data_IF_612306714904
#
_entry.id   IF_612306714904
#
_cell.length_a   1.000
_cell.length_b   1.000
_cell.length_c   1.000
_cell.angle_alpha   90.00
_cell.angle_beta   90.00
_cell.angle_gamma   90.00
#
_symmetry.space_group_name_H-M   'P 1'
#
loop_
_entity.id
_entity.type
_entity.pdbx_description
1 polymer ?
#
# COMPACT_ATOMS: atom_id res chain seq x y z
N UNK A 1 -8.47 1.99 6.42
CA UNK A 1 -7.73 3.07 6.60
C UNK A 1 -7.13 2.64 5.96
N UNK A 2 -6.38 3.31 4.80
CA UNK A 2 -4.90 3.32 3.91
C UNK A 2 -4.07 4.00 4.99
N UNK A 3 -2.51 3.29 3.87
CA UNK A 3 -1.24 3.85 4.45
C UNK A 3 -0.15 3.54 3.46
N UNK A 4 0.77 4.98 3.46
CA UNK A 4 1.79 4.89 2.56
C UNK A 4 3.18 5.19 3.59
N UNK A 5 4.20 4.12 2.97
CA UNK A 5 5.68 4.39 3.42
C UNK A 5 6.09 4.75 2.40
N UNK A 6 7.34 6.00 2.90
CA UNK A 6 8.28 6.35 1.49
C UNK A 6 9.32 6.41 2.37
N UNK A 7 10.25 6.62 2.00
CA UNK A 7 11.93 6.63 2.50
C UNK A 7 11.65 8.95 2.27
N UNK A 8 12.35 9.09 3.65
CA UNK A 8 12.82 10.38 3.65
C UNK A 8 13.19 10.67 5.19
N UNK A 9 14.14 11.52 5.09
CA UNK A 9 15.12 12.26 6.31
C UNK A 9 13.77 13.24 6.83
N UNK A 10 12.74 13.29 7.24
CA UNK A 10 12.22 13.97 7.95
C UNK A 10 12.37 13.66 9.85
N UNK A 11 12.56 14.89 9.97
CA UNK A 11 12.54 14.89 11.24
C UNK A 11 12.22 16.42 12.35
N UNK A 12 11.83 17.34 11.53
CA UNK A 12 11.28 18.57 12.05
C UNK A 12 9.61 18.92 12.14
N UNK A 13 8.76 19.95 12.38
CA UNK A 13 7.72 19.41 12.18
C UNK A 13 7.63 20.69 10.60
N UNK A 14 8.53 21.53 10.57
CA UNK A 14 8.28 22.50 9.43
C UNK A 14 8.60 21.47 8.25
N UNK A 15 9.35 20.33 8.49
CA UNK A 15 9.67 19.71 6.92
C UNK A 15 8.53 18.69 6.95
N UNK A 16 7.67 18.31 7.58
CA UNK A 16 6.26 17.73 7.54
C UNK A 16 5.51 18.50 6.89
N UNK A 17 5.27 19.78 7.45
CA UNK A 17 4.00 20.77 6.87
C UNK A 17 4.28 20.99 5.04
N UNK A 18 5.96 21.24 4.61
CA UNK A 18 6.10 20.81 3.84
C UNK A 18 5.78 20.11 2.67
N UNK A 19 5.41 18.64 3.28
CA UNK A 19 5.15 17.40 2.39
C UNK A 19 3.55 17.60 2.08
N UNK A 20 3.03 18.00 3.47
CA UNK A 20 1.28 18.33 2.91
C UNK A 20 0.71 18.97 1.54
N UNK A 21 -0.73 18.17 1.60
CA UNK A 21 -1.05 18.97 0.16
C UNK A 21 -2.11 20.21 0.89
N UNK A 22 -1.99 21.34 0.38
CA UNK A 22 -2.59 22.84 0.57
C UNK A 22 -3.68 22.19 1.90
N UNK A 23 -4.33 23.00 2.61
CA UNK A 23 -5.44 22.55 3.07
C UNK A 23 -5.16 21.63 4.52
N UNK A 24 -3.96 21.57 4.78
CA UNK A 24 -4.07 20.55 5.70
C UNK A 24 -2.56 21.21 6.54
N UNK A 25 -2.65 20.65 7.90
CA UNK A 25 -1.79 20.68 8.44
C UNK A 25 -1.49 20.20 9.61
N UNK A 26 -0.22 19.97 10.52
CA UNK A 26 0.41 18.74 11.42
C UNK A 26 0.38 19.33 12.57
N UNK A 27 0.00 18.63 13.27
CA UNK A 27 0.30 18.48 15.15
C UNK A 27 0.66 17.82 15.59
N UNK A 28 2.19 18.14 16.44
CA UNK A 28 2.67 16.88 17.26
C UNK A 28 1.67 16.29 18.14
N UNK A 29 1.69 15.09 18.25
CA UNK A 29 0.65 13.99 19.47
C UNK A 29 1.29 13.58 20.31
N UNK A 30 2.92 13.23 20.24
CA UNK A 30 3.20 12.09 21.22
C UNK A 30 5.08 12.29 21.17
N UNK A 31 6.32 12.48 21.36
CA UNK A 31 7.41 12.94 21.45
C UNK A 31 7.95 13.30 20.02
N UNK A 32 7.31 13.79 19.35
CA UNK A 32 7.90 14.05 17.80
C UNK A 32 8.22 13.31 16.96
N UNK A 33 7.61 12.44 17.38
CA UNK A 33 7.69 10.81 16.14
C UNK A 33 6.27 10.30 15.22
N UNK A 34 5.47 11.16 16.11
CA UNK A 34 3.90 11.08 15.96
C UNK A 34 2.87 12.34 15.67
N UNK A 35 2.40 12.30 14.63
CA UNK A 35 1.67 13.46 14.58
C UNK A 35 0.62 13.44 14.10
N UNK A 36 -0.70 14.07 14.12
CA UNK A 36 -2.02 13.89 13.52
C UNK A 36 -1.90 14.98 12.38
N UNK A 37 -2.75 14.44 11.13
CA UNK A 37 -3.18 15.48 10.49
C UNK A 37 -4.37 16.19 10.57
N UNK A 38 -4.49 17.12 10.32
CA UNK A 38 -5.50 18.34 10.65
C UNK A 38 -5.87 18.93 9.33
N UNK A 39 -7.48 19.13 9.28
CA UNK A 39 -7.85 20.27 8.11
C UNK A 39 -7.65 21.59 9.09
N UNK A 40 -7.13 22.66 7.94
CA UNK A 40 -7.32 24.20 8.50
C UNK A 40 -8.76 24.24 9.45
N UNK A 41 -9.63 23.38 9.17
CA UNK A 41 -11.00 23.97 10.46
C UNK A 41 -11.13 23.09 11.75
N UNK A 42 -9.70 21.72 12.03
CA UNK A 42 -8.66 21.38 13.14
C UNK A 42 -9.65 19.56 13.09
N UNK A 43 -10.07 19.49 11.98
CA UNK A 43 -10.78 18.01 12.03
C UNK A 43 -9.30 17.35 11.75
N UNK A 44 -8.96 16.21 12.45
CA UNK A 44 -8.33 14.64 12.40
C UNK A 44 -8.88 14.29 10.92
N UNK A 45 -7.71 13.97 9.97
CA UNK A 45 -7.83 12.76 8.82
C UNK A 45 -6.96 12.12 8.69
N UNK A 46 -5.99 11.70 9.19
CA UNK A 46 -4.60 11.25 9.23
C UNK A 46 -3.75 11.23 10.44
N UNK A 47 -2.69 10.67 10.12
CA UNK A 47 -1.42 10.65 11.02
C UNK A 47 -0.55 10.24 10.44
N UNK A 48 0.68 11.04 10.79
CA UNK A 48 2.08 10.55 10.09
C UNK A 48 3.05 10.20 11.13
N UNK A 49 4.00 8.87 10.92
CA UNK A 49 4.72 8.15 11.96
C UNK A 49 5.79 8.36 11.17
N UNK A 50 6.82 8.68 11.95
CA UNK A 50 8.41 8.77 11.92
C UNK A 50 8.92 7.86 12.11
N UNK A 51 9.80 6.65 11.41
CA UNK A 51 10.08 5.13 12.02
C UNK A 51 11.57 4.83 11.03
N UNK A 52 12.51 5.16 11.45
CA UNK A 52 14.00 4.15 10.96
C UNK A 52 13.81 4.95 9.62
N UNK A 53 14.21 5.87 9.45
CA UNK A 53 14.40 7.16 7.87
C UNK A 53 13.39 6.72 6.78
N UNK A 54 12.05 6.34 7.37
CA UNK A 54 10.81 6.38 6.32
C UNK A 54 10.00 7.25 7.32
N UNK A 55 8.79 7.73 6.38
CA UNK A 55 7.65 8.25 7.11
C UNK A 55 6.95 7.53 6.67
N UNK A 56 5.79 7.10 7.40
CA UNK A 56 4.22 6.55 7.27
C UNK A 56 3.19 7.64 7.19
N UNK A 57 2.34 7.62 6.34
CA UNK A 57 1.19 8.34 6.52
C UNK A 57 -0.12 7.67 6.83
N UNK A 58 -0.99 7.41 7.36
CA UNK A 58 -2.49 7.10 7.36
C UNK A 58 -3.30 8.06 6.97
N UNK A 59 -4.15 7.15 6.52
CA UNK A 59 -5.72 7.73 6.18
C UNK A 59 -6.67 6.91 6.90
N UNK A 60 -7.49 8.51 7.40
CA UNK A 60 -8.62 8.21 8.11
C UNK A 60 -9.81 7.26 7.68
N UNK A 61 -10.67 6.71 7.72
CA UNK A 61 -11.77 6.30 7.07
C UNK A 61 -13.11 7.18 7.20
N UNK A 62 -12.98 8.15 7.38
CA UNK A 62 -14.09 9.54 6.66
C UNK A 62 -14.15 10.14 6.00
N UNK A 63 -14.99 10.46 5.69
CA UNK A 63 -15.17 12.00 4.02
C UNK A 63 -13.62 12.86 4.13
N UNK A 64 -13.29 13.20 5.04
CA UNK A 64 -12.01 14.02 5.37
C UNK A 64 -11.26 13.47 4.84
N UNK A 65 -10.80 12.63 5.59
CA UNK A 65 -9.54 11.72 5.40
C UNK A 65 -9.51 10.72 3.94
N UNK A 66 -10.77 10.81 3.24
CA UNK A 66 -10.57 10.06 2.20
C UNK A 66 -10.36 11.43 0.87
N UNK A 67 -10.54 13.06 1.47
CA UNK A 67 -10.40 13.38 0.70
C UNK A 67 -8.77 14.20 0.92
N UNK A 68 -8.33 13.13 1.68
CA UNK A 68 -6.94 14.20 2.27
C UNK A 68 -5.98 12.81 1.57
N UNK A 69 -6.71 11.64 1.36
CA UNK A 69 -5.44 11.05 0.65
C UNK A 69 -5.87 11.15 -1.02
N UNK A 70 -6.92 11.69 -1.11
CA UNK A 70 -7.04 11.96 -2.93
C UNK A 70 -6.24 13.34 -3.04
N UNK A 71 -5.62 14.42 -1.81
CA UNK A 71 -5.34 15.67 -1.80
C UNK A 71 -3.72 14.91 -2.20
N UNK A 72 -3.33 13.86 -1.00
CA UNK A 72 -1.98 13.26 -1.36
C UNK A 72 -1.71 12.79 -2.62
N UNK A 73 -2.25 11.98 -3.46
CA UNK A 73 -2.58 11.58 -4.66
C UNK A 73 -2.10 12.22 -5.58
N UNK A 74 -2.81 13.61 -5.61
CA UNK A 74 -2.66 14.62 -6.57
C UNK A 74 -1.54 15.09 -6.75
N UNK A 75 -0.79 15.66 -5.11
CA UNK A 75 0.58 16.21 -5.10
C UNK A 75 1.05 14.54 -5.28
N UNK A 76 1.55 13.84 -4.69
CA UNK A 76 2.52 12.74 -4.91
C UNK A 76 1.70 11.15 -5.66
N UNK A 77 1.59 11.73 -7.28
CA UNK A 77 1.28 10.51 -8.11
C UNK A 77 1.66 8.86 -7.53
N UNK A 78 3.06 9.12 -7.31
CA UNK A 78 4.01 8.09 -7.70
C UNK A 78 3.58 7.48 -6.06
N UNK A 79 3.01 8.02 -5.12
CA UNK A 79 2.80 7.64 -4.02
C UNK A 79 1.10 7.47 -4.00
N UNK A 80 0.66 7.77 -4.38
CA UNK A 80 -1.03 7.95 -4.58
C UNK A 80 -1.83 6.38 -3.35
N UNK A 81 -2.30 6.55 -2.64
CA UNK A 81 -2.75 5.40 -1.81
C UNK A 81 -3.90 4.70 -2.40
N UNK A 82 -4.12 5.26 -3.32
CA UNK A 82 -5.31 4.96 -4.50
C UNK A 82 -5.07 4.21 -5.72
N UNK A 83 -3.96 4.27 -6.04
CA UNK A 83 -3.69 3.75 -7.26
C UNK A 83 -3.85 1.80 -7.07
N UNK A 84 -4.49 1.50 -8.00
CA UNK A 84 -4.75 -0.14 -7.99
C UNK A 84 -3.00 -0.69 -8.46
N UNK A 85 -2.79 -1.38 -7.62
CA UNK A 85 -1.66 -1.90 -8.14
C UNK A 85 -1.81 -4.10 -8.07
N UNK A 86 -1.00 -4.59 -9.25
CA UNK A 86 -1.54 -5.63 -9.84
C UNK A 86 0.32 -6.62 -9.26
N UNK A 87 -0.08 -7.62 -9.30
CA UNK A 87 1.15 -8.41 -8.67
C UNK A 87 0.50 -10.20 -8.54
N UNK A 88 1.82 -10.83 -8.07
CA UNK A 88 1.58 -12.21 -7.75
C UNK A 88 1.83 -12.48 -6.48
N UNK A 89 0.91 -13.40 -6.14
CA UNK A 89 1.14 -13.89 -5.38
C UNK A 89 1.24 -15.30 -4.63
N UNK A 90 1.63 -16.29 -3.74
CA UNK A 90 2.11 -17.53 -3.82
C UNK A 90 1.68 -18.14 -2.45
N UNK A 91 0.95 -19.43 -2.01
CA UNK A 91 0.72 -19.35 -0.74
C UNK A 91 1.79 -21.13 -0.28
N UNK A 92 2.20 -20.24 0.54
CA UNK A 92 3.35 -21.56 1.06
C UNK A 92 2.32 -22.33 2.20
N UNK A 93 2.71 -23.17 2.11
CA UNK A 93 1.90 -24.57 2.78
C UNK A 93 2.42 -24.86 4.16
N UNK A 94 3.83 -24.54 4.16
CA UNK A 94 4.61 -24.56 5.50
C UNK A 94 4.22 -24.09 6.16
N UNK A 95 4.15 -22.59 5.74
CA UNK A 95 3.45 -21.80 7.13
C UNK A 95 1.76 -21.28 7.41
N UNK A 96 1.57 -21.79 6.31
CA UNK A 96 -0.07 -21.40 6.07
C UNK A 96 -0.23 -20.06 5.81
N UNK A 97 0.61 -19.42 5.15
CA UNK A 97 0.52 -18.18 4.86
C UNK A 97 0.67 -17.46 3.10
N UNK A 98 0.61 -16.52 2.84
CA UNK A 98 0.54 -16.02 1.44
C UNK A 98 1.98 -15.09 1.24
N UNK A 99 2.48 -15.25 -0.06
CA UNK A 99 4.11 -14.18 -0.28
C UNK A 99 3.76 -13.69 -1.39
N UNK A 100 3.80 -12.21 -1.22
CA UNK A 100 3.82 -11.40 -2.70
C UNK A 100 5.32 -11.75 -3.04
N UNK A 101 5.43 -12.26 -4.47
CA UNK A 101 6.48 -12.68 -5.04
C UNK A 101 7.75 -11.50 -5.55
N UNK A 102 7.02 -10.28 -6.03
CA UNK A 102 7.57 -9.23 -6.12
C UNK A 102 6.94 -7.90 -6.61
N UNK A 103 7.85 -6.96 -6.87
CA UNK A 103 7.25 -5.40 -6.41
C UNK A 103 5.66 -5.53 -7.50
N UNK A 104 4.70 -4.75 -6.85
CA UNK A 104 3.58 -4.82 -7.67
C UNK A 104 3.63 -3.60 -9.38
N UNK A 105 2.58 -4.25 -10.13
CA UNK A 105 3.03 -3.40 -11.16
C UNK A 105 1.68 -2.21 -11.05
N UNK A 106 1.74 -0.99 -11.62
CA UNK A 106 0.44 -0.36 -11.77
C UNK A 106 -0.39 -0.26 -12.96
N UNK A 107 0.24 -1.04 -13.54
CA UNK A 107 -0.57 -1.15 -15.05
C UNK A 107 -1.04 -2.62 -14.78
N UNK A 108 -1.81 -3.17 -15.38
CA UNK A 108 -2.49 -4.01 -15.74
C UNK A 108 -2.17 -4.95 -16.75
N UNK A 109 -1.70 -4.44 -17.77
CA UNK A 109 -1.36 -4.77 -19.36
C UNK A 109 0.34 -5.58 -18.86
N UNK A 110 1.42 -5.03 -18.09
CA UNK A 110 2.84 -4.91 -17.93
C UNK A 110 2.82 -6.64 -16.84
N UNK A 111 1.93 -6.15 -15.62
CA UNK A 111 1.45 -7.79 -15.13
C UNK A 111 1.13 -8.44 -15.70
N UNK A 112 0.65 -8.36 -16.46
CA UNK A 112 -0.28 -10.11 -17.77
C UNK A 112 1.04 -10.29 -18.68
N UNK A 113 1.88 -9.52 -19.28
CA UNK A 113 2.73 -9.72 -20.05
C UNK A 113 3.83 -10.94 -19.06
N UNK A 114 3.96 -10.43 -17.54
CA UNK A 114 4.61 -11.39 -16.95
C UNK A 114 3.90 -13.01 -16.52
N UNK A 115 3.22 -12.75 -16.83
CA UNK A 115 1.64 -14.28 -16.35
C UNK A 115 2.12 -15.41 -16.86
N UNK A 116 2.86 -15.14 -18.33
CA UNK A 116 3.81 -16.66 -18.36
C UNK A 116 4.96 -17.78 -17.83
N UNK A 117 5.71 -16.57 -16.91
CA UNK A 117 6.71 -17.36 -16.06
C UNK A 117 6.07 -17.86 -14.88
N UNK A 118 4.75 -17.73 -14.34
CA UNK A 118 4.02 -18.57 -13.25
C UNK A 118 2.98 -19.13 -13.66
N UNK A 119 2.48 -19.58 -14.60
CA UNK A 119 1.71 -20.36 -15.67
C UNK A 119 1.68 -22.09 -15.31
N UNK A 120 3.40 -22.30 -14.40
CA UNK A 120 3.71 -23.45 -13.90
C UNK A 120 3.64 -23.80 -12.89
N UNK A 121 4.16 -22.79 -11.33
CA UNK A 121 3.34 -22.94 -10.38
C UNK A 121 1.89 -23.23 -10.13
N UNK A 122 1.83 -24.12 -9.13
CA UNK A 122 0.33 -24.82 -8.62
C UNK A 122 -0.45 -23.71 -7.47
N UNK A 123 0.21 -23.09 -6.80
CA UNK A 123 -0.30 -22.27 -6.00
C UNK A 123 -0.07 -20.59 -5.85
N UNK A 124 -0.08 -20.31 -7.50
CA UNK A 124 0.23 -19.34 -8.03
C UNK A 124 -0.78 -17.87 -8.40
N UNK A 125 -1.24 -16.88 -7.61
CA UNK A 125 -2.64 -16.73 -7.99
C UNK A 125 -2.27 -15.11 -8.18
N UNK A 126 -2.81 -14.23 -9.34
CA UNK A 126 -2.80 -12.88 -9.86
C UNK A 126 -3.38 -12.70 -8.88
N UNK A 127 -3.26 -11.13 -8.41
CA UNK A 127 -3.64 -10.10 -7.25
C UNK A 127 -4.03 -9.00 -8.03
N UNK A 128 -5.53 -8.39 -7.30
CA UNK A 128 -5.15 -6.69 -7.43
C UNK A 128 -5.45 -5.99 -5.84
N UNK A 129 -4.45 -4.83 -6.14
CA UNK A 129 -4.87 -4.52 -4.55
C UNK A 129 -4.66 -2.85 -4.35
N UNK A 130 -5.08 -2.04 -3.42
CA UNK A 130 -4.91 -0.47 -3.23
C UNK A 130 -3.46 -0.41 -2.68
N UNK A 131 -2.54 0.29 -3.04
CA UNK A 131 -1.22 0.59 -2.86
C UNK A 131 -1.50 0.83 -1.56
N UNK A 132 -2.03 1.83 -0.80
CA UNK A 132 -2.18 1.85 0.53
C UNK A 132 -2.90 0.86 1.43
N UNK A 133 -3.37 -0.54 1.07
CA UNK A 133 -3.88 -1.45 1.69
C UNK A 133 -2.89 -2.46 1.34
N UNK A 134 -1.45 -2.40 1.33
CA UNK A 134 -0.66 -3.25 1.42
C UNK A 134 0.51 -2.53 2.79
N UNK A 135 0.33 -4.02 3.68
CA UNK A 135 0.82 -3.92 4.90
C UNK A 135 1.87 -4.86 5.01
N UNK A 136 2.56 -5.09 5.94
CA UNK A 136 3.80 -6.03 5.83
C UNK A 136 3.33 -6.88 6.35
N UNK A 137 2.04 -7.66 7.24
CA UNK A 137 1.09 -8.98 7.86
C UNK A 137 -0.14 -9.12 7.39
N UNK A 138 -0.39 -8.22 5.93
CA UNK A 138 -1.52 -8.42 5.26
C UNK A 138 -1.80 -7.42 4.09
N UNK A 139 -2.54 -8.22 3.35
CA UNK A 139 -2.77 -7.76 1.86
C UNK A 139 -3.98 -7.65 2.07
N UNK A 140 -5.14 -7.10 1.65
CA UNK A 140 -6.45 -7.03 1.07
C UNK A 140 -6.68 -6.47 -0.53
N UNK A 141 -7.00 -7.37 -0.90
CA UNK A 141 -6.95 -7.71 -2.50
C UNK A 141 -8.20 -7.50 -2.59
N UNK A 142 -8.41 -6.67 -3.92
CA UNK A 142 -9.38 -6.36 -4.66
C UNK A 142 -10.16 -7.64 -5.75
N UNK A 143 -9.34 -8.33 -6.63
CA UNK A 143 -9.03 -9.77 -6.71
C UNK A 143 -8.19 -10.29 -6.26
N UNK A 144 -8.71 -11.72 -6.73
CA UNK A 144 -7.41 -12.52 -6.84
C UNK A 144 -7.91 -14.14 -7.64
N UNK A 145 -7.28 -14.29 -8.38
CA UNK A 145 -7.53 -15.28 -9.67
C UNK A 145 -6.31 -16.30 -9.57
N UNK A 146 -6.52 -17.67 -9.08
CA UNK A 146 -5.69 -19.02 -9.46
C UNK A 146 -5.01 -18.77 -10.78
N UNK A 147 -3.66 -18.51 -11.62
CA UNK A 147 -3.19 -18.56 -12.57
C UNK A 147 -2.91 -20.04 -12.48
N UNK A 148 -3.38 -20.43 -14.02
CA UNK A 148 -3.54 -21.79 -14.49
C UNK A 148 -2.74 -21.83 -15.76
N UNK A 149 -1.92 -22.87 -16.02
CA UNK A 149 -1.56 -23.93 -17.41
C UNK A 149 -1.86 -22.20 -18.76
N UNK A 150 -0.60 -22.00 -19.40
CA UNK A 150 -0.99 -20.77 -20.28
C UNK A 150 -1.43 -19.86 -20.22
N UNK A 151 -1.02 -19.25 -18.90
CA UNK A 151 -0.98 -18.08 -18.67
C UNK A 151 -2.64 -17.42 -18.45
N UNK A 152 -3.77 -18.59 -18.15
CA UNK A 152 -5.30 -18.22 -18.46
C UNK A 152 -5.43 -17.86 -16.64
N UNK A 153 -5.97 -16.95 -16.27
CA UNK A 153 -7.12 -16.98 -14.69
C UNK A 153 -8.26 -17.80 -14.89
N UNK A 154 -8.10 -17.73 -13.41
CA UNK A 154 -9.27 -18.35 -12.70
C UNK A 154 -9.75 -17.62 -12.82
N UNK A 155 -11.33 -18.13 -12.11
CA UNK A 155 -12.60 -16.90 -11.92
C UNK A 155 -12.21 -16.06 -10.97
N UNK A 156 -12.57 -15.03 -11.00
CA UNK A 156 -11.97 -13.80 -9.15
C UNK A 156 -12.97 -14.36 -8.52
N UNK A 157 -12.28 -14.45 -7.03
CA UNK A 157 -12.84 -14.96 -6.37
C UNK A 157 -12.83 -13.61 -4.70
N UNK A 158 -11.91 -12.70 -4.95
CA UNK A 158 -12.13 -11.38 -4.39
C UNK A 158 -13.45 -10.58 -3.65
N UNK A 159 -13.61 -9.95 -3.12
CA UNK A 159 -12.12 -9.04 -1.80
C UNK A 159 -11.88 -9.91 -1.06
N UNK A 160 -10.75 -10.25 -0.79
CA UNK A 160 -10.27 -10.89 0.82
C UNK A 160 -8.97 -10.12 1.31
N UNK A 161 -8.69 -10.38 2.49
CA UNK A 161 -7.55 -10.32 3.27
C UNK A 161 -6.51 -11.26 3.60
N UNK A 162 -5.06 -11.14 2.89
CA UNK A 162 -4.89 -12.49 2.62
C UNK A 162 -3.46 -12.33 3.88
N UNK A 163 -3.15 -13.03 4.56
CA UNK A 163 -2.17 -12.85 5.78
C UNK A 163 -0.76 -13.46 4.99
N UNK A 164 -0.32 -12.68 5.51
CA UNK A 164 1.30 -12.47 4.69
C UNK A 164 2.57 -12.97 5.56
N UNK A 165 2.97 -13.87 4.73
CA UNK A 165 4.51 -14.31 6.00
C UNK A 165 5.41 -13.61 5.20
N UNK A 166 6.60 -13.11 6.11
CA UNK A 166 7.67 -12.80 6.67
C UNK A 166 7.85 -12.05 5.18
N UNK A 167 7.58 -10.91 4.77
CA UNK A 167 7.86 -10.08 3.59
C UNK A 167 9.77 -9.36 3.90
N UNK A 168 10.62 -11.05 3.44
CA UNK A 168 11.80 -10.74 2.75
C UNK A 168 12.16 -9.30 1.96
N UNK A 169 10.84 -9.08 1.18
CA UNK A 169 10.67 -7.83 0.14
C UNK A 169 10.77 -6.76 0.57
N UNK A 170 10.64 -6.37 2.13
CA UNK A 170 10.25 -4.70 2.28
C UNK A 170 11.20 -3.99 2.71
N UNK A 171 12.63 -4.46 1.81
CA UNK A 171 13.50 -3.40 1.85
C UNK A 171 13.78 -3.06 0.46
N UNK A 172 13.29 -2.83 -0.79
CA UNK A 172 13.31 -2.50 -1.67
C UNK A 172 12.75 -1.77 -2.35
N UNK A 173 11.58 -0.94 -1.64
CA UNK A 173 11.14 0.47 -2.15
C UNK A 173 12.37 1.50 -1.52
N UNK A 174 13.28 1.10 -2.36
CA UNK A 174 14.33 2.79 -3.00
C UNK A 174 13.46 3.52 -3.86
#
# INVERSE_FOLDING_TARGET
>A
MLQIRFAGNYGSEDSLKAILPTGYEVRTVDSGRKYDVLTFAGNSVGSIEIAEGAVAISFYDTPEGQDFASAWGLKYQASNPKTILYGYVYYVLETDRWQLDHVPTVLLETAMEMIGNYDQADNTYFVSFLRGEWKPDELTVLSIQKVKRGGKLARNTGPETLLLGNLENSWSMQ
#
